data_IF_369158347009
#
_entry.id   IF_369158347009
#
_cell.length_a   1.000
_cell.length_b   1.000
_cell.length_c   1.000
_cell.angle_alpha   90.00
_cell.angle_beta   90.00
_cell.angle_gamma   90.00
#
_symmetry.space_group_name_H-M   'P 1'
#
loop_
_entity.id
_entity.type
_entity.pdbx_description
1 polymer ?
#
# COMPACT_ATOMS: atom_id res chain seq x y z
N UNK A 1 28.31 12.65 -11.14
CA UNK A 1 26.79 12.52 -10.77
C UNK A 1 26.83 13.72 -9.74
N UNK A 2 26.07 14.22 -10.54
CA UNK A 2 24.99 15.76 -9.41
C UNK A 2 24.47 15.38 -8.19
N UNK A 3 25.20 16.00 -6.77
CA UNK A 3 24.59 15.31 -5.69
C UNK A 3 23.54 16.05 -5.77
N UNK A 4 22.54 15.89 -5.31
CA UNK A 4 20.93 16.27 -4.82
C UNK A 4 21.35 16.85 -3.18
N UNK A 5 21.27 17.95 -3.14
CA UNK A 5 21.50 18.33 -1.73
C UNK A 5 19.58 18.40 -1.17
N UNK A 6 19.13 18.14 -1.78
CA UNK A 6 17.66 18.19 -0.90
C UNK A 6 17.19 16.39 -0.74
N UNK A 7 16.25 16.12 -0.06
CA UNK A 7 15.95 15.20 0.31
C UNK A 7 15.00 14.43 -1.06
N UNK A 8 14.98 13.51 -1.40
CA UNK A 8 14.08 13.08 -2.55
C UNK A 8 12.84 12.72 -1.48
N UNK A 9 12.04 13.56 -2.18
CA UNK A 9 10.71 13.38 -1.83
C UNK A 9 9.73 12.09 -1.58
N UNK A 10 10.42 10.87 -1.37
CA UNK A 10 10.12 9.72 -1.09
C UNK A 10 9.20 9.31 0.23
N UNK A 11 7.81 10.02 -0.18
CA UNK A 11 6.40 10.18 0.88
C UNK A 11 5.84 8.51 1.16
N UNK A 12 6.06 7.68 1.72
CA UNK A 12 5.43 6.16 1.87
C UNK A 12 4.15 6.61 2.33
N UNK A 13 3.32 6.15 2.15
CA UNK A 13 2.07 5.78 3.05
C UNK A 13 2.09 4.76 4.17
N UNK A 14 3.06 4.71 5.16
CA UNK A 14 2.81 4.24 5.83
C UNK A 14 1.55 3.29 6.81
N UNK A 15 0.26 4.50 6.98
CA UNK A 15 -0.86 4.04 7.11
C UNK A 15 -1.91 3.12 6.68
N UNK A 16 -1.39 2.55 5.76
CA UNK A 16 -2.22 2.54 4.73
C UNK A 16 -2.05 1.13 4.46
N UNK A 17 -2.51 -0.42 4.57
CA UNK A 17 -2.63 -1.78 3.97
C UNK A 17 -3.05 -1.81 2.57
N UNK A 18 -2.34 -2.67 1.91
CA UNK A 18 -2.64 -3.30 0.39
C UNK A 18 -3.37 -4.30 0.40
N UNK A 19 -4.73 -4.81 -0.05
CA UNK A 19 -5.22 -6.27 0.27
C UNK A 19 -5.19 -6.40 -1.21
N UNK A 20 -4.63 -7.65 -1.22
CA UNK A 20 -3.96 -7.99 -3.02
C UNK A 20 -4.84 -9.42 -3.69
N UNK A 21 -5.68 -9.19 -4.58
CA UNK A 21 -6.71 -10.37 -5.02
C UNK A 21 -6.13 -10.75 -6.40
N UNK A 22 -5.68 -12.10 -6.67
CA UNK A 22 -5.44 -12.32 -8.19
C UNK A 22 -6.32 -13.06 -8.93
N UNK A 23 -7.06 -12.65 -9.85
CA UNK A 23 -7.84 -13.60 -10.32
C UNK A 23 -8.08 -13.27 -12.17
N UNK A 24 -8.27 -14.31 -12.75
CA UNK A 24 -8.23 -14.52 -14.86
C UNK A 24 -6.65 -13.71 -14.76
N UNK A 25 -5.68 -14.02 -14.33
CA UNK A 25 -3.85 -13.78 -14.44
C UNK A 25 -4.11 -11.92 -14.14
N UNK A 26 -4.81 -11.33 -13.62
CA UNK A 26 -4.65 -9.81 -13.08
C UNK A 26 -4.69 -9.88 -11.94
N UNK A 27 -3.68 -8.97 -11.24
CA UNK A 27 -3.94 -8.55 -10.07
C UNK A 27 -4.33 -7.17 -9.75
N UNK A 28 -5.34 -7.13 -8.66
CA UNK A 28 -6.39 -6.13 -8.24
C UNK A 28 -5.53 -5.49 -6.65
N UNK A 29 -5.38 -4.74 -6.34
CA UNK A 29 -4.69 -4.14 -5.20
C UNK A 29 -5.63 -3.01 -4.64
N UNK A 30 -6.28 -2.58 -3.30
CA UNK A 30 -6.86 -2.09 -2.83
C UNK A 30 -6.07 -1.78 -1.63
N UNK A 31 -6.10 -0.05 -1.60
CA UNK A 31 -5.73 0.77 -0.44
C UNK A 31 -7.15 0.58 0.96
N UNK A 32 -6.44 0.27 2.07
CA UNK A 32 -7.05 0.23 2.61
C UNK A 32 -6.33 0.52 4.35
N UNK A 33 -7.18 0.79 5.54
CA UNK A 33 -6.46 0.64 6.61
C UNK A 33 -6.83 -0.46 7.50
N UNK A 34 -5.75 -0.81 8.18
CA UNK A 34 -5.26 -1.98 9.05
C UNK A 34 -6.51 -2.39 9.68
N UNK A 35 -7.44 -1.82 10.38
CA UNK A 35 -8.38 -2.08 11.62
C UNK A 35 -9.32 -2.51 10.34
N UNK A 36 -9.66 -1.91 9.10
CA UNK A 36 -10.86 -2.32 8.48
C UNK A 36 -10.82 -3.93 7.63
N UNK A 37 -9.34 -4.06 7.58
CA UNK A 37 -8.89 -5.26 6.83
C UNK A 37 -9.14 -6.54 7.99
N UNK A 38 -8.84 -6.35 9.14
CA UNK A 38 -8.69 -7.57 10.28
C UNK A 38 -10.31 -7.23 10.25
N UNK A 39 -10.76 -6.34 11.22
CA UNK A 39 -12.47 -6.66 11.18
C UNK A 39 -13.15 -7.20 10.19
N UNK A 40 -13.25 -6.98 8.89
CA UNK A 40 -13.24 -7.77 7.39
C UNK A 40 -13.20 -9.13 7.56
N UNK A 41 -12.34 -9.55 8.15
CA UNK A 41 -11.71 -11.13 8.24
C UNK A 41 -12.05 -11.70 9.05
N UNK A 42 -12.36 -11.24 10.40
CA UNK A 42 -12.70 -12.01 11.67
C UNK A 42 -14.05 -11.85 12.07
N UNK A 43 -14.52 -11.61 10.37
CA UNK A 43 -16.29 -11.53 10.62
C UNK A 43 -16.79 -13.31 9.84
#
# INVERSE_FOLDING_TARGET
MSKIFTPVNQIRLTNVAVVRMKKGGKRFEIACYRNKVIDWRNK
#
